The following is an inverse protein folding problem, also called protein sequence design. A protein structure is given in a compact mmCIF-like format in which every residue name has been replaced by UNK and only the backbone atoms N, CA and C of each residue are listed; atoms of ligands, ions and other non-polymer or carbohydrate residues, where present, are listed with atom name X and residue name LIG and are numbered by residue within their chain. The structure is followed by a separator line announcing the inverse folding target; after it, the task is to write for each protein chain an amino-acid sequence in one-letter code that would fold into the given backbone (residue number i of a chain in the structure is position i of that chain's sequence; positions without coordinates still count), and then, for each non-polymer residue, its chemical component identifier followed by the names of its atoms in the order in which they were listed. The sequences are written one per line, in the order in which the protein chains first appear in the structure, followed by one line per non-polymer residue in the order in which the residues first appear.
data_IF_416764120772
#
_entry.id   IF_416764120772
#
_cell.length_a   1.000
_cell.length_b   1.000
_cell.length_c   1.000
_cell.angle_alpha   90.00
_cell.angle_beta   90.00
_cell.angle_gamma   90.00
#
_symmetry.space_group_name_H-M   'P 1'
#
loop_
_entity.id
_entity.type
_entity.pdbx_description
1 polymer ?
#
# COMPACT_ATOMS: atom_id res chain seq x y z
N UNK A 1 5.39 41.37 -43.47
CA UNK A 1 5.34 41.59 -42.41
C UNK A 1 4.62 40.15 -41.88
N UNK A 2 5.56 39.35 -41.26
CA UNK A 2 5.03 38.00 -40.73
C UNK A 2 4.19 38.25 -39.47
N UNK A 3 3.02 37.25 -39.92
CA UNK A 3 1.94 37.20 -39.07
C UNK A 3 2.30 35.45 -38.40
N UNK A 4 2.69 35.78 -37.66
CA UNK A 4 2.81 34.34 -36.80
C UNK A 4 1.60 33.61 -36.26
N UNK A 5 2.07 32.54 -36.65
CA UNK A 5 0.27 31.81 -36.57
C UNK A 5 -0.22 31.76 -34.88
N UNK A 6 -0.77 31.95 -34.39
CA UNK A 6 -1.43 31.61 -33.09
C UNK A 6 -0.84 29.80 -32.30
N UNK A 7 0.03 30.31 -31.61
CA UNK A 7 0.84 29.66 -30.91
C UNK A 7 -0.61 29.15 -29.66
N UNK A 8 -1.10 27.78 -29.82
CA UNK A 8 -1.82 27.63 -28.70
C UNK A 8 -1.86 25.76 -29.01
N UNK A 9 -0.34 25.21 -28.63
CA UNK A 9 -0.58 23.75 -27.95
C UNK A 9 -1.11 23.75 -26.80
N UNK A 10 -2.14 23.92 -26.86
CA UNK A 10 -3.37 23.67 -25.58
C UNK A 10 -2.37 21.74 -25.96
N UNK A 11 -1.94 21.59 -24.80
CA UNK A 11 -1.33 19.79 -24.95
C UNK A 11 -2.71 19.99 -23.73
N UNK A 12 -3.77 18.86 -24.37
CA UNK A 12 -4.97 18.69 -24.14
C UNK A 12 -4.04 17.02 -22.29
N UNK A 13 -4.34 17.84 -21.60
CA UNK A 13 -3.54 16.97 -20.13
C UNK A 13 -4.16 15.58 -20.68
N UNK A 14 -3.45 14.63 -20.89
CA UNK A 14 -3.44 13.58 -21.57
C UNK A 14 -2.99 13.00 -19.85
N UNK A 15 -4.11 12.51 -19.28
CA UNK A 15 -4.61 12.06 -17.85
C UNK A 15 -4.09 10.39 -18.22
N UNK A 16 -2.78 9.84 -18.08
CA UNK A 16 -2.64 8.40 -18.09
C UNK A 16 -3.02 7.92 -16.76
N UNK A 17 -3.86 6.38 -17.36
CA UNK A 17 -4.41 5.39 -16.77
C UNK A 17 -3.41 4.97 -15.52
N UNK A 18 -3.83 4.87 -14.15
CA UNK A 18 -2.91 3.90 -13.13
C UNK A 18 -3.33 2.66 -12.84
N UNK A 19 -3.13 1.62 -13.33
CA UNK A 19 -3.69 0.09 -13.33
C UNK A 19 -3.26 -0.09 -11.72
N UNK A 20 -3.83 -0.61 -10.86
CA UNK A 20 -3.45 -1.14 -9.52
C UNK A 20 -4.03 -2.49 -9.11
N UNK A 21 -3.25 -3.59 -8.85
CA UNK A 21 -3.29 -4.58 -8.06
C UNK A 21 -3.75 -4.77 -6.67
N UNK A 22 -4.46 -4.93 -6.22
CA UNK A 22 -4.80 -4.99 -5.19
C UNK A 22 -5.17 -6.51 -3.93
N UNK A 23 -4.14 -6.90 -3.36
CA UNK A 23 -4.74 -8.17 -3.52
C UNK A 23 -4.41 -8.62 -1.59
N UNK A 24 -5.33 -8.92 -0.79
CA UNK A 24 -5.33 -9.47 0.68
C UNK A 24 -5.09 -10.68 0.94
N UNK A 25 -4.51 -11.39 1.61
CA UNK A 25 -4.41 -12.86 2.22
C UNK A 25 -3.83 -13.07 3.58
N UNK A 26 -4.72 -13.90 4.20
CA UNK A 26 -4.44 -14.22 5.19
C UNK A 26 -3.75 -15.34 5.34
N UNK A 27 -2.58 -15.66 5.52
CA UNK A 27 -1.56 -16.92 5.35
C UNK A 27 -2.05 -17.55 6.59
N UNK A 28 -2.66 -17.67 7.40
CA UNK A 28 -3.19 -18.27 9.18
C UNK A 28 -1.35 -19.31 9.26
N UNK A 29 -0.63 -18.00 9.44
CA UNK A 29 0.76 -18.40 10.16
C UNK A 29 1.79 -19.66 8.85
N UNK A 30 1.05 -19.80 7.62
CA UNK A 30 1.78 -20.59 6.82
C UNK A 30 3.01 -19.92 5.47
N UNK A 31 3.58 -20.90 5.50
CA UNK A 31 4.80 -20.35 4.33
C UNK A 31 3.96 -20.39 2.74
N UNK A 32 4.03 -19.21 2.31
CA UNK A 32 3.76 -18.74 1.01
C UNK A 32 3.88 -20.44 -0.36
N UNK A 33 2.78 -20.21 -0.98
CA UNK A 33 3.02 -21.37 -1.87
C UNK A 33 4.36 -21.12 -2.58
N UNK A 34 4.63 -22.45 -3.54
CA UNK A 34 5.86 -22.08 -4.19
C UNK A 34 5.52 -20.98 -6.14
N UNK A 35 4.31 -20.82 -6.04
CA UNK A 35 4.06 -20.48 -7.07
C UNK A 35 2.64 -19.49 -6.88
N UNK A 36 2.76 -17.80 -6.74
CA UNK A 36 2.10 -17.02 -6.58
C UNK A 36 1.64 -16.36 -7.90
N UNK A 37 1.81 -16.65 -8.90
CA UNK A 37 1.05 -15.99 -10.56
C UNK A 37 -0.02 -16.01 -10.57
N UNK A 38 -0.63 -17.72 -10.05
CA UNK A 38 -2.30 -17.60 -10.14
C UNK A 38 -2.68 -16.81 -9.55
N UNK A 39 -2.56 -15.88 -8.46
CA UNK A 39 -2.88 -14.76 -7.59
C UNK A 39 -2.26 -13.56 -8.52
N UNK A 40 -1.14 -13.13 -8.15
CA UNK A 40 -0.75 -12.77 -9.04
C UNK A 40 -1.12 -12.05 -10.83
N UNK A 41 -1.75 -12.98 -11.00
CA UNK A 41 -1.90 -12.62 -12.54
C UNK A 41 -1.08 -12.66 -13.88
N UNK A 42 -0.03 -13.23 -13.33
CA UNK A 42 0.88 -14.28 -14.23
C UNK A 42 1.55 -13.24 -15.11
N UNK A 43 2.17 -12.33 -15.50
CA UNK A 43 2.75 -11.95 -16.65
C UNK A 43 3.63 -10.74 -16.46
N UNK A 44 4.71 -9.89 -17.51
CA UNK A 44 5.22 -8.80 -17.02
C UNK A 44 4.49 -7.51 -17.45
N UNK A 45 4.23 -6.47 -16.77
CA UNK A 45 3.80 -5.10 -17.26
C UNK A 45 2.07 -5.26 -17.16
N UNK A 46 1.70 -5.91 -16.67
CA UNK A 46 0.24 -6.21 -16.59
C UNK A 46 -0.67 -4.70 -15.43
N UNK A 47 0.13 -4.43 -14.38
CA UNK A 47 -0.40 -3.57 -13.53
C UNK A 47 1.05 -2.54 -13.26
N UNK A 48 0.27 -1.61 -13.19
CA UNK A 48 1.29 0.01 -12.58
C UNK A 48 2.13 -0.27 -10.91
N UNK A 49 0.98 -0.26 -10.47
CA UNK A 49 1.31 -0.83 -8.57
C UNK A 49 0.78 -2.39 -8.68
N UNK A 50 1.23 -3.13 -7.64
CA UNK A 50 1.12 -3.82 -6.60
C UNK A 50 0.77 -3.81 -5.66
N UNK A 51 -0.40 -3.97 -4.79
CA UNK A 51 -0.46 -3.47 -2.97
C UNK A 51 -0.76 -4.83 -2.74
N UNK A 52 0.05 -5.67 -1.47
CA UNK A 52 -0.07 -6.79 -1.42
C UNK A 52 -0.16 -6.82 0.16
N UNK A 53 -1.55 -6.71 0.96
CA UNK A 53 -2.04 -6.79 2.08
C UNK A 53 -1.75 -8.28 2.54
N UNK A 54 -1.31 -8.78 3.54
CA UNK A 54 -1.48 -9.63 4.13
C UNK A 54 -1.22 -10.19 5.59
N UNK A 55 -2.07 -11.19 6.20
CA UNK A 55 -2.81 -11.45 7.50
C UNK A 55 -1.82 -13.15 8.43
N UNK A 56 -1.07 -12.98 9.47
CA UNK A 56 -1.02 -14.21 9.74
C UNK A 56 0.48 -14.33 9.13
N UNK A 57 0.79 -13.42 8.48
CA UNK A 57 2.06 -13.66 7.41
C UNK A 57 3.36 -14.44 7.89
N UNK A 58 3.26 -15.58 6.89
CA UNK A 58 4.51 -16.98 7.02
C UNK A 58 4.34 -17.44 8.77
N UNK A 59 4.00 -17.02 9.83
CA UNK A 59 4.20 -17.01 10.99
C UNK A 59 2.67 -16.76 11.81
N UNK A 60 2.66 -17.44 13.28
CA UNK A 60 1.72 -17.56 13.94
C UNK A 60 1.54 -15.99 14.53
N UNK A 61 0.68 -15.47 15.32
CA UNK A 61 0.79 -14.35 15.94
C UNK A 61 1.80 -14.13 16.83
N UNK A 62 1.44 -14.56 17.78
CA UNK A 62 3.13 -15.14 18.37
C UNK A 62 4.21 -15.16 18.14
N UNK A 63 4.41 -16.13 17.33
CA UNK A 63 6.03 -16.20 16.52
C UNK A 63 6.50 -14.82 15.95
N UNK A 64 5.31 -14.41 15.28
CA UNK A 64 5.29 -12.75 14.60
C UNK A 64 5.99 -11.64 15.24
N UNK A 65 5.39 -11.99 16.58
CA UNK A 65 5.90 -10.79 18.04
C UNK A 65 7.55 -11.23 18.19
N UNK A 66 8.07 -11.81 18.29
CA UNK A 66 8.90 -12.71 18.95
C UNK A 66 10.52 -12.27 17.34
N UNK A 67 10.13 -12.67 15.88
CA UNK A 67 10.50 -12.48 14.71
C UNK A 67 9.47 -11.51 13.72
N UNK A 68 9.67 -10.23 13.86
CA UNK A 68 9.07 -9.68 12.76
C UNK A 68 9.14 -9.74 11.49
N UNK A 69 10.39 -9.47 11.22
CA UNK A 69 10.74 -10.17 9.50
C UNK A 69 9.52 -10.44 8.43
N UNK A 70 10.00 -9.83 7.88
CA UNK A 70 8.56 -10.76 6.28
C UNK A 70 9.44 -10.97 5.06
N UNK A 71 10.86 -10.80 5.24
CA UNK A 71 12.06 -10.76 4.12
C UNK A 71 11.56 -12.48 3.74
N UNK A 72 11.63 -13.25 3.77
CA UNK A 72 10.73 -14.74 2.86
C UNK A 72 10.09 -14.21 1.98
N UNK A 73 8.83 -13.86 2.88
CA UNK A 73 7.52 -13.55 1.63
C UNK A 73 7.99 -12.08 0.48
N UNK A 74 8.76 -11.25 1.14
CA UNK A 74 8.74 -10.35 0.33
C UNK A 74 9.68 -10.41 -0.83
N UNK A 75 11.02 -11.44 -0.42
CA UNK A 75 11.65 -11.98 -1.51
C UNK A 75 10.69 -12.71 -2.37
N UNK A 76 9.86 -13.89 -2.16
CA UNK A 76 8.57 -14.64 -2.91
C UNK A 76 7.98 -13.53 -3.56
N UNK A 77 7.37 -12.59 -3.37
CA UNK A 77 6.52 -11.83 -4.12
C UNK A 77 7.50 -10.87 -5.20
N UNK A 78 9.26 -10.26 -4.72
CA UNK A 78 10.25 -9.99 -5.92
C UNK A 78 10.41 -11.36 -6.73
N UNK A 79 10.59 -12.29 -6.51
CA UNK A 79 10.67 -13.92 -7.61
C UNK A 79 9.37 -13.39 -8.45
N UNK A 80 8.51 -13.72 -7.83
CA UNK A 80 6.99 -13.92 -8.86
C UNK A 80 6.75 -12.46 -9.41
N UNK A 81 7.10 -11.48 -9.13
CA UNK A 81 6.83 -10.04 -9.86
C UNK A 81 8.40 -9.94 -10.84
N UNK A 82 8.71 -10.17 -10.54
CA UNK A 82 10.47 -10.27 -11.65
C UNK A 82 10.96 -8.87 -11.40
N UNK A 83 12.11 -8.26 -12.45
CA UNK A 83 13.07 -7.36 -12.46
C UNK A 83 12.24 -6.20 -13.02
N UNK A 84 11.33 -6.26 -13.74
CA UNK A 84 10.16 -5.13 -14.38
C UNK A 84 9.69 -4.58 -12.94
N UNK A 85 9.68 -5.07 -11.50
CA UNK A 85 8.61 -4.20 -10.22
C UNK A 85 10.35 -4.08 -9.26
N UNK A 86 9.74 -2.72 -8.54
CA UNK A 86 10.68 -2.65 -7.41
C UNK A 86 9.93 -2.45 -6.57
N UNK A 87 10.21 -2.85 -5.06
CA UNK A 87 9.46 -2.79 -3.90
C UNK A 87 9.77 -1.11 -3.38
N UNK A 88 8.79 -0.46 -3.62
CA UNK A 88 8.14 0.84 -2.91
C UNK A 88 8.89 1.27 -1.27
N UNK A 89 7.64 0.38 -1.09
CA UNK A 89 7.65 0.38 0.60
C UNK A 89 7.51 -0.88 1.13
N UNK A 90 7.28 -1.55 2.72
CA UNK A 90 6.88 -2.51 3.23
C UNK A 90 6.32 -1.73 4.49
N UNK A 91 5.32 -2.26 5.51
CA UNK A 91 5.27 -1.88 6.39
C UNK A 91 4.34 -2.99 7.39
N UNK A 92 4.78 -3.21 8.70
CA UNK A 92 4.57 -4.70 9.72
C UNK A 92 3.65 -4.01 10.68
N UNK A 93 2.55 -4.75 11.67
CA UNK A 93 2.55 -4.44 12.28
C UNK A 93 2.53 -6.02 13.11
N UNK A 94 3.27 -6.70 13.81
CA UNK A 94 3.28 -8.00 13.77
C UNK A 94 3.28 -8.95 13.06
N UNK A 95 1.80 -9.46 12.78
CA UNK A 95 1.50 -10.30 11.59
C UNK A 95 0.77 -9.58 10.22
N UNK A 96 0.42 -8.73 10.63
CA UNK A 96 -0.30 -7.91 9.23
C UNK A 96 1.18 -7.13 8.47
N UNK A 97 1.04 -7.81 7.33
CA UNK A 97 2.41 -6.72 6.52
C UNK A 97 1.40 -6.37 5.29
N UNK A 98 2.22 -5.23 4.95
CA UNK A 98 1.73 -4.37 3.60
C UNK A 98 2.84 -4.54 2.77
N UNK A 99 2.35 -4.32 1.32
CA UNK A 99 4.35 -4.66 0.27
C UNK A 99 3.46 -3.86 -0.89
N UNK A 100 4.01 -2.47 -1.20
CA UNK A 100 4.11 -1.96 -2.28
C UNK A 100 5.03 -2.07 -3.04
N UNK A 101 5.00 -2.77 -4.27
CA UNK A 101 5.64 -2.78 -5.53
C UNK A 101 4.95 -1.84 -6.72
N UNK A 102 6.24 -1.30 -7.78
CA UNK A 102 5.43 -0.54 -8.30
C UNK A 102 6.58 -0.94 -9.99
N UNK A 103 5.53 -0.78 -10.90
CA UNK A 103 6.24 -1.23 -12.45
C UNK A 103 7.62 -0.10 -12.35
N UNK A 104 9.10 -0.63 -12.71
CA UNK A 104 10.12 0.08 -12.87
C UNK A 104 10.34 1.81 -13.38
N UNK A 105 9.58 2.03 -14.80
CA UNK A 105 9.45 2.71 -15.50
C UNK A 105 8.27 4.05 -14.64
N UNK A 106 7.92 3.82 -13.43
CA UNK A 106 7.05 4.55 -12.84
C UNK A 106 7.73 5.27 -11.08
N UNK A 107 9.05 5.26 -11.34
CA UNK A 107 9.67 4.88 -10.31
C UNK A 107 10.20 6.70 -10.28
N UNK A 108 10.22 7.36 -11.17
CA UNK A 108 10.66 8.99 -11.56
C UNK A 108 9.16 9.91 -11.09
N UNK A 109 7.60 8.83 -11.14
CA UNK A 109 7.04 9.66 -10.43
C UNK A 109 6.74 9.38 -9.47
N UNK A 110 6.79 8.74 -8.52
CA UNK A 110 6.81 8.26 -6.69
C UNK A 110 7.29 8.89 -6.19
N UNK A 111 6.60 9.26 -5.17
CA UNK A 111 6.89 10.24 -4.25
C UNK A 111 6.18 10.32 -3.21
N UNK A 112 7.00 10.77 -2.09
CA UNK A 112 6.14 11.44 -0.72
C UNK A 112 5.24 9.79 -0.10
N UNK A 113 6.87 8.88 -0.04
CA UNK A 113 6.17 7.83 0.31
C UNK A 113 6.22 7.83 1.72
N UNK A 114 5.07 7.19 2.62
CA UNK A 114 5.47 7.49 4.38
C UNK A 114 4.53 5.73 4.58
N UNK A 115 4.51 5.43 5.99
CA UNK A 115 4.30 4.06 6.40
C UNK A 115 3.75 4.53 7.54
N UNK A 116 2.75 4.00 8.19
CA UNK A 116 2.41 4.20 9.57
C UNK A 116 1.45 2.55 10.17
N UNK A 117 1.01 2.57 11.30
CA UNK A 117 0.15 1.42 11.53
C UNK A 117 0.04 1.72 13.09
N UNK A 118 -1.39 1.28 13.34
CA UNK A 118 -2.48 1.36 14.40
C UNK A 118 -2.51 -0.32 15.09
N UNK A 119 -2.12 -0.32 16.01
CA UNK A 119 -2.71 -1.39 17.06
C UNK A 119 -3.79 -1.63 17.67
N UNK A 120 -4.94 -2.66 17.53
CA UNK A 120 -6.16 -2.66 18.15
C UNK A 120 -6.80 -3.72 18.70
N UNK A 121 -5.16 -4.60 19.16
CA UNK A 121 -5.47 -6.22 19.66
C UNK A 121 -4.80 -6.12 20.94
N UNK A 122 -4.81 -7.09 21.76
CA UNK A 122 -5.18 -7.08 23.38
C UNK A 122 -4.70 -5.98 24.05
N UNK A 123 -5.50 -5.19 24.71
CA UNK A 123 -5.36 -4.25 25.49
C UNK A 123 -5.11 -2.70 24.54
N UNK A 124 -5.50 -3.09 23.34
CA UNK A 124 -5.09 -1.57 22.59
C UNK A 124 -3.45 -1.66 21.93
N UNK A 125 -2.93 -2.78 22.71
CA UNK A 125 -1.35 -2.44 22.42
C UNK A 125 -0.19 -3.92 21.75
N UNK A 126 -1.30 -5.02 21.66
CA UNK A 126 -0.43 -6.22 20.93
C UNK A 126 -0.92 -5.89 19.22
N UNK A 127 -0.07 -6.36 18.48
CA UNK A 127 -0.14 -6.20 17.43
C UNK A 127 -1.28 -7.36 16.67
N UNK A 128 -1.47 -8.33 17.34
CA UNK A 128 -2.60 -9.18 17.31
C UNK A 128 -3.72 -8.76 16.01
N UNK A 129 -4.42 -7.66 16.29
CA UNK A 129 -5.26 -6.90 15.16
C UNK A 129 -4.74 -5.32 15.15
N UNK A 130 -5.46 -4.91 14.07
CA UNK A 130 -4.96 -3.25 13.76
C UNK A 130 -4.64 -3.47 12.34
N UNK A 131 -3.84 -2.11 12.25
CA UNK A 131 -3.75 -1.48 10.43
C UNK A 131 -2.07 -1.34 10.10
N UNK A 132 -2.19 -1.31 8.91
CA UNK A 132 -0.72 -1.19 8.12
C UNK A 132 -0.85 0.21 7.36
N UNK A 133 -0.54 0.87 7.22
CA UNK A 133 -0.62 1.96 6.23
C UNK A 133 0.44 2.37 5.43
N UNK A 134 0.17 3.00 3.96
CA UNK A 134 1.30 3.28 3.49
C UNK A 134 0.64 4.32 2.46
N UNK A 135 1.58 5.32 2.34
CA UNK A 135 0.78 7.18 1.74
C UNK A 135 1.69 7.31 0.87
N UNK A 136 1.65 7.78 -0.75
CA UNK A 136 2.57 7.91 -1.35
C UNK A 136 2.14 8.63 -2.38
N UNK A 137 2.90 10.00 -3.58
CA UNK A 137 2.20 10.48 -4.69
C UNK A 137 2.57 9.31 -5.80
N UNK A 138 2.23 9.04 -7.17
CA UNK A 138 2.55 8.98 -8.23
C UNK A 138 1.65 9.69 -9.01
N UNK A 139 2.96 10.60 -9.67
CA UNK A 139 2.99 12.15 -10.46
C UNK A 139 2.22 13.25 -9.50
N UNK A 140 0.64 13.55 -10.11
CA UNK A 140 0.16 14.59 -9.31
C UNK A 140 -1.48 13.65 -8.80
N UNK A 141 -1.24 12.51 -8.27
CA UNK A 141 -2.49 11.77 -7.84
C UNK A 141 -1.61 11.21 -6.16
N UNK A 142 -2.41 11.45 -5.17
CA UNK A 142 -2.41 11.10 -3.91
C UNK A 142 -2.89 9.61 -3.22
N UNK A 143 -2.47 8.48 -2.80
CA UNK A 143 -2.80 7.33 -2.48
C UNK A 143 -2.56 6.93 -0.72
N UNK A 144 -3.35 6.72 -0.42
CA UNK A 144 -3.48 6.10 1.02
C UNK A 144 -4.15 4.53 1.04
N UNK A 145 -3.09 3.47 1.49
CA UNK A 145 -3.43 1.88 1.23
C UNK A 145 -3.31 1.52 2.46
N UNK A 146 -4.06 0.93 3.01
CA UNK A 146 -4.46 0.63 4.23
C UNK A 146 -4.86 -1.05 4.65
N UNK A 147 -4.22 -2.25 4.98
CA UNK A 147 -4.26 -4.01 5.35
C UNK A 147 -4.47 -3.43 6.74
N UNK A 148 -5.69 -3.87 7.05
CA UNK A 148 -6.04 -4.53 8.28
C UNK A 148 -6.81 -6.09 8.80
N UNK A 149 -6.06 -6.18 9.91
CA UNK A 149 -6.65 -7.23 10.33
C UNK A 149 -7.38 -7.06 11.66
N UNK A 150 -8.93 -7.03 11.20
CA UNK A 150 -9.73 -6.82 12.45
C UNK A 150 -10.31 -7.61 13.16
N UNK A 151 -11.30 -7.53 14.61
CA UNK A 151 -11.26 -8.86 15.75
C UNK A 151 -12.07 -9.86 15.03
N UNK A 152 -11.95 -11.04 15.26
CA UNK A 152 -12.37 -12.12 15.08
C UNK A 152 -13.99 -12.58 15.56
N UNK A 153 -14.48 -13.68 14.96
CA UNK A 153 -15.36 -14.27 15.51
C UNK A 153 -16.91 -13.71 15.29
N UNK A 154 -17.93 -14.25 15.43
CA UNK A 154 -19.42 -14.17 14.11
C UNK A 154 -20.24 -12.69 14.78
N UNK A 155 -20.09 -12.66 16.28
CA UNK A 155 -20.91 -11.98 17.26
C UNK A 155 -20.08 -10.55 16.94
N UNK A 156 -18.71 -10.38 16.52
CA UNK A 156 -17.39 -9.41 17.57
C UNK A 156 -18.20 -7.95 16.61
N UNK A 157 -19.44 -7.83 15.94
CA UNK A 157 -19.46 -6.54 15.21
C UNK A 157 -18.94 -5.16 15.82
N UNK A 158 -19.14 -5.18 17.09
CA UNK A 158 -19.43 -3.63 17.75
C UNK A 158 -17.49 -3.61 17.88
N UNK A 159 -16.84 -4.80 17.80
CA UNK A 159 -15.09 -5.01 18.01
C UNK A 159 -14.78 -4.35 17.16
N UNK A 160 -15.34 -4.93 16.05
CA UNK A 160 -14.48 -4.40 14.45
C UNK A 160 -14.99 -3.28 14.01
N UNK A 161 -16.04 -2.59 14.20
CA UNK A 161 -16.95 -1.11 13.96
C UNK A 161 -15.60 -0.26 15.16
N UNK A 162 -15.04 -0.56 16.13
CA UNK A 162 -14.17 -0.29 17.15
C UNK A 162 -12.92 0.06 16.84
N UNK A 163 -12.47 -1.00 16.03
CA UNK A 163 -11.04 -1.48 15.80
C UNK A 163 -10.86 -0.38 14.56
N UNK A 164 -11.87 -0.60 13.51
CA UNK A 164 -12.22 1.00 12.24
C UNK A 164 -11.72 1.93 12.94
N UNK A 165 -12.69 2.30 13.35
CA UNK A 165 -12.53 4.03 14.10
C UNK A 165 -11.27 4.40 14.55
N UNK A 166 -10.64 2.95 15.02
CA UNK A 166 -9.33 3.79 15.43
C UNK A 166 -8.40 3.59 14.70
N UNK A 167 -8.48 3.00 13.62
CA UNK A 167 -7.41 2.70 12.52
C UNK A 167 -7.35 4.39 11.88
N UNK A 168 -9.27 4.47 11.69
CA UNK A 168 -9.10 5.54 10.99
C UNK A 168 -9.01 7.30 11.61
N UNK A 169 -8.75 6.87 13.19
CA UNK A 169 -8.85 8.44 13.40
C UNK A 169 -6.88 8.54 14.18
N UNK A 170 -6.66 7.26 14.28
CA UNK A 170 -5.03 7.12 14.70
C UNK A 170 -4.03 7.14 13.64
N UNK A 171 -4.01 6.51 12.42
CA UNK A 171 -3.33 6.42 11.08
C UNK A 171 -2.94 7.71 10.82
N UNK A 172 -1.51 7.94 11.33
CA UNK A 172 -0.94 9.12 11.23
C UNK A 172 -0.25 9.58 9.90
N UNK A 173 -1.26 9.14 8.94
CA UNK A 173 -1.60 9.18 6.97
C UNK A 173 -2.40 9.79 6.55
N UNK A 174 -2.29 10.84 5.30
CA UNK A 174 -3.11 11.69 4.76
C UNK A 174 -2.96 10.83 3.52
N UNK A 175 -3.34 11.10 2.59
CA UNK A 175 -3.05 11.20 0.61
C UNK A 175 -2.27 12.63 0.56
N UNK A 176 -1.09 12.61 0.27
CA UNK A 176 0.00 13.68 0.61
C UNK A 176 -0.77 14.85 -0.05
N UNK A 177 -0.79 16.01 0.08
CA UNK A 177 -0.83 17.25 -0.88
C UNK A 177 -0.25 17.42 -1.76
N UNK A 178 -0.60 17.36 -3.14
CA UNK A 178 0.22 17.79 -4.26
C UNK A 178 -0.24 19.62 -4.54
N UNK A 179 1.16 20.18 -4.17
CA UNK A 179 1.58 21.69 -4.41
C UNK A 179 1.24 21.34 -5.65
N UNK A 180 0.03 22.09 -6.53
CA UNK A 180 0.40 22.56 -7.75
C UNK A 180 0.91 23.67 -7.67
N UNK A 181 1.95 23.80 -8.92
CA UNK A 181 2.57 25.17 -9.29
C UNK A 181 2.10 25.95 -9.22
N UNK A 182 1.33 26.95 -8.49
CA UNK A 182 0.55 28.07 -8.70
C UNK A 182 -0.12 28.70 -8.04
N UNK A 183 -0.73 27.67 -6.83
CA UNK A 183 -1.75 28.52 -5.76
C UNK A 183 -0.72 28.63 -4.56
N UNK A 184 -0.62 29.68 -4.54
CA UNK A 184 0.15 31.22 -3.19
C UNK A 184 -0.85 30.38 -1.96
N UNK A 185 -0.31 29.83 -0.70
CA UNK A 185 -0.64 29.85 0.49
C UNK A 185 -1.22 31.55 0.84
N UNK A 186 -2.53 31.33 0.56
CA UNK A 186 -3.03 32.60 0.99
C UNK A 186 -4.20 32.05 2.39
N UNK A 187 -3.21 31.81 3.25
CA UNK A 187 -3.71 31.96 4.79
C UNK A 187 -3.18 32.70 5.44
N UNK A 188 -4.05 33.77 6.08
CA UNK A 188 -3.98 34.99 6.93
C UNK A 188 -4.27 34.21 8.43
#
# INVERSE_FOLDING_TARGET
CLSLAPTTDEAEDEFATLRIFVGTWNMHGKDPPEDLSPWLGGGEDRYDLYVVGTQEACRSIEMSLLLPSKAKWEMKLRETLGDGYVCVATNTLAAIHLALFARRSLMDSIGCVRTAQVATGIANTLGNKGGVGISLTVGQTSLLLINSHLAAHQNAVDQRNSDYLRIDSQMSLRPPSVLIAGERDSVA
#
